data_IF_156350823007
#
_entry.id   IF_156350823007
#
_cell.length_a   1.000
_cell.length_b   1.000
_cell.length_c   1.000
_cell.angle_alpha   90.00
_cell.angle_beta   90.00
_cell.angle_gamma   90.00
#
_symmetry.space_group_name_H-M   'P 1'
#
loop_
_entity.id
_entity.type
_entity.pdbx_description
1 polymer ?
#
# COMPACT_ATOMS: atom_id res chain seq x y z
N UNK A 1 10.35 35.09 39.51
CA UNK A 1 11.36 35.57 38.64
C UNK A 1 10.93 34.26 37.77
N UNK A 2 9.87 34.62 37.02
CA UNK A 2 8.99 33.68 36.33
C UNK A 2 9.78 32.76 34.90
N UNK A 3 9.02 31.42 35.39
CA UNK A 3 9.43 30.52 34.40
C UNK A 3 9.90 31.12 33.11
N UNK A 4 10.89 30.25 32.45
CA UNK A 4 11.85 30.17 31.01
C UNK A 4 10.81 30.62 30.00
N UNK A 5 11.13 31.44 29.41
CA UNK A 5 10.70 31.27 27.92
C UNK A 5 11.02 30.26 26.92
N UNK A 6 9.63 29.30 27.29
CA UNK A 6 9.50 28.26 26.25
C UNK A 6 8.88 29.36 25.37
N UNK A 7 10.13 29.86 24.06
CA UNK A 7 10.08 30.38 23.24
C UNK A 7 9.86 29.60 22.33
N UNK A 8 8.83 29.05 21.98
CA UNK A 8 8.33 28.51 20.58
C UNK A 8 9.47 28.36 19.63
N UNK A 9 10.28 27.61 19.62
CA UNK A 9 11.61 27.80 18.10
C UNK A 9 10.52 27.22 17.31
N UNK A 10 9.45 28.16 16.64
CA UNK A 10 8.47 28.07 14.93
C UNK A 10 9.67 27.34 14.39
N UNK A 11 9.14 26.47 13.74
CA UNK A 11 10.47 25.89 12.70
C UNK A 11 9.73 26.50 11.43
N UNK A 12 10.98 27.60 11.14
CA UNK A 12 10.65 27.88 9.98
C UNK A 12 11.28 26.86 8.66
N UNK A 13 10.64 26.43 8.04
CA UNK A 13 10.81 25.70 6.68
C UNK A 13 10.35 24.29 6.45
N UNK A 14 9.66 24.25 5.90
CA UNK A 14 9.08 23.19 5.21
C UNK A 14 9.89 21.48 5.22
N UNK A 15 11.26 21.56 5.45
CA UNK A 15 12.35 20.40 5.83
C UNK A 15 11.25 19.28 6.48
N UNK A 16 10.67 19.55 7.87
CA UNK A 16 10.43 18.48 8.43
C UNK A 16 9.12 18.14 7.81
N UNK A 17 8.30 18.47 6.82
CA UNK A 17 7.21 18.00 6.43
C UNK A 17 8.15 17.03 4.97
N UNK A 18 8.80 17.22 4.35
CA UNK A 18 9.77 16.60 3.29
C UNK A 18 10.22 14.92 3.77
N UNK A 19 10.93 15.21 5.39
CA UNK A 19 11.49 14.36 5.85
C UNK A 19 10.07 13.37 6.35
N UNK A 20 9.46 14.18 6.91
CA UNK A 20 8.02 12.77 7.05
C UNK A 20 7.44 12.07 5.86
N UNK A 21 7.22 12.83 4.82
CA UNK A 21 7.40 12.30 3.45
C UNK A 21 7.92 11.40 2.53
N UNK A 22 9.25 11.45 3.03
CA UNK A 22 10.35 10.64 2.56
C UNK A 22 10.40 9.46 3.75
N UNK A 23 10.09 9.73 5.17
CA UNK A 23 9.73 8.50 5.97
C UNK A 23 8.56 7.52 5.81
N UNK A 24 7.25 8.21 5.77
CA UNK A 24 6.16 7.52 5.30
C UNK A 24 6.35 6.71 3.74
N UNK A 25 7.03 6.95 2.76
CA UNK A 25 7.36 6.76 1.56
C UNK A 25 7.65 5.87 1.53
N UNK A 26 9.24 5.80 2.49
CA UNK A 26 10.04 4.76 2.47
C UNK A 26 9.63 3.47 3.30
N UNK A 27 8.96 3.55 4.51
CA UNK A 27 8.33 2.62 5.23
C UNK A 27 7.60 1.82 4.57
N UNK A 28 6.08 2.34 3.83
CA UNK A 28 5.06 2.19 2.95
C UNK A 28 6.56 0.96 1.72
N UNK A 29 7.12 1.24 1.19
CA UNK A 29 8.21 0.77 0.42
C UNK A 29 8.66 -0.82 0.58
N UNK A 30 9.15 -0.56 1.83
CA UNK A 30 9.85 -1.58 2.77
C UNK A 30 8.92 -2.64 2.99
N UNK A 31 7.65 -2.32 3.65
CA UNK A 31 6.55 -3.10 4.08
C UNK A 31 5.82 -3.98 2.61
N UNK A 32 5.83 -3.37 1.87
CA UNK A 32 5.46 -3.89 0.32
C UNK A 32 6.18 -4.67 -0.10
N UNK A 33 7.41 -4.32 -0.12
CA UNK A 33 8.68 -4.76 -0.72
C UNK A 33 8.90 -6.43 0.00
N UNK A 34 8.65 -6.28 1.31
CA UNK A 34 8.69 -7.64 2.12
C UNK A 34 7.42 -8.48 2.21
N UNK A 35 5.91 -8.21 2.03
CA UNK A 35 5.32 -8.73 1.38
C UNK A 35 5.36 -9.15 0.28
N UNK A 36 5.58 -8.67 -0.75
CA UNK A 36 5.79 -9.28 -2.51
C UNK A 36 7.08 -10.51 -2.05
N UNK A 37 8.25 -10.09 -1.09
CA UNK A 37 9.04 -11.21 -1.21
C UNK A 37 8.53 -12.76 -0.37
N UNK A 38 7.75 -12.60 0.22
CA UNK A 38 7.23 -13.61 1.21
C UNK A 38 6.26 -14.68 0.09
N UNK A 39 5.44 -13.52 -0.85
CA UNK A 39 4.42 -14.03 -1.81
C UNK A 39 5.54 -15.14 -3.11
N UNK A 40 6.39 -14.09 -3.34
CA UNK A 40 7.32 -14.61 -4.51
C UNK A 40 8.15 -15.84 -4.00
N UNK A 41 8.13 -16.01 -3.23
CA UNK A 41 9.10 -17.19 -2.26
C UNK A 41 8.29 -17.95 -2.19
N UNK A 42 7.07 -18.08 -1.53
CA UNK A 42 6.35 -19.23 -1.62
C UNK A 42 5.86 -19.74 -3.06
N UNK A 43 5.77 -19.03 -3.91
CA UNK A 43 5.34 -19.85 -5.58
C UNK A 43 6.62 -20.33 -6.21
N UNK A 44 8.08 -19.68 -5.59
CA UNK A 44 8.68 -20.08 -6.08
C UNK A 44 9.02 -21.18 -5.73
N UNK A 45 9.48 -21.61 -4.65
CA UNK A 45 9.05 -22.94 -3.65
C UNK A 45 8.13 -23.94 -4.66
N UNK A 46 6.76 -23.25 -5.22
CA UNK A 46 6.16 -24.13 -5.83
C UNK A 46 6.81 -24.63 -7.24
N UNK A 47 7.34 -23.82 -7.43
CA UNK A 47 8.49 -24.09 -9.19
C UNK A 47 7.61 -23.23 -10.09
N UNK A 48 6.74 -22.55 -9.84
CA UNK A 48 6.22 -21.54 -10.76
C UNK A 48 7.09 -20.78 -11.74
N UNK A 49 7.10 -21.12 -12.93
CA UNK A 49 7.88 -20.07 -13.83
C UNK A 49 7.03 -18.36 -13.81
N UNK A 50 5.87 -18.33 -12.94
CA UNK A 50 5.34 -17.21 -12.99
C UNK A 50 5.16 -16.47 -11.53
N UNK A 51 6.07 -16.84 -10.50
CA UNK A 51 6.52 -17.02 -8.92
C UNK A 51 5.88 -14.81 -9.36
N UNK A 52 6.83 -14.44 -10.09
CA UNK A 52 6.94 -12.88 -10.18
C UNK A 52 5.65 -12.31 -10.57
N UNK A 53 5.06 -13.03 -11.33
CA UNK A 53 3.96 -12.17 -11.97
C UNK A 53 2.57 -12.36 -11.16
N UNK A 54 2.84 -13.39 -10.27
CA UNK A 54 1.97 -13.63 -8.87
C UNK A 54 2.39 -12.80 -7.84
N UNK A 55 3.21 -12.60 -7.69
CA UNK A 55 3.44 -11.65 -6.18
C UNK A 55 3.28 -10.20 -6.96
N UNK A 56 3.66 -9.30 -7.65
CA UNK A 56 3.21 -8.31 -8.46
C UNK A 56 1.56 -7.73 -8.70
N UNK A 57 0.86 -9.55 -9.37
CA UNK A 57 -0.70 -9.37 -9.27
C UNK A 57 -0.89 -9.11 -7.80
N UNK A 58 -0.24 -10.24 -6.81
CA UNK A 58 -0.63 -9.89 -5.28
C UNK A 58 -0.77 -8.35 -4.43
N UNK A 59 0.25 -8.15 -4.68
CA UNK A 59 0.91 -6.50 -4.02
C UNK A 59 -0.10 -5.26 -4.88
N UNK A 60 -0.14 -5.38 -6.22
CA UNK A 60 -0.95 -4.37 -6.72
C UNK A 60 -2.14 -4.98 -6.33
N UNK A 61 -2.95 -5.69 -6.28
CA UNK A 61 -4.62 -5.99 -5.89
C UNK A 61 -4.76 -5.93 -4.25
N UNK A 62 -3.26 -6.06 -3.46
CA UNK A 62 -3.63 -5.20 -2.39
C UNK A 62 -3.34 -3.72 -2.17
N UNK A 63 -2.73 -3.09 -2.75
CA UNK A 63 -2.79 -1.79 -2.67
C UNK A 63 -4.03 -0.97 -3.19
N UNK A 64 -4.80 -2.09 -4.35
CA UNK A 64 -6.03 -1.10 -4.71
C UNK A 64 -6.80 -1.51 -3.73
N UNK A 65 -6.73 -2.42 -2.82
CA UNK A 65 -8.10 -2.91 -2.00
C UNK A 65 -8.00 -1.73 -0.62
N UNK A 66 -6.60 -1.73 -0.06
CA UNK A 66 -6.07 -0.56 0.66
C UNK A 66 -6.90 0.92 0.15
N UNK A 67 -6.26 0.95 -0.53
CA UNK A 67 -7.26 2.35 -1.40
C UNK A 67 -8.41 2.58 -1.60
N UNK A 68 -9.04 1.56 -1.74
CA UNK A 68 -10.92 0.94 -1.78
C UNK A 68 -11.32 1.51 -0.53
N UNK A 69 -10.24 0.56 0.70
CA UNK A 69 -11.01 1.05 2.07
C UNK A 69 -10.83 2.37 2.11
N UNK A 70 -9.77 2.80 2.02
CA UNK A 70 -9.78 4.47 2.48
C UNK A 70 -10.31 5.30 2.07
N UNK A 71 -10.69 5.07 0.55
CA UNK A 71 -12.07 5.67 -0.44
C UNK A 71 -13.00 6.41 -0.06
N UNK A 72 -14.06 4.81 0.51
CA UNK A 72 -14.67 4.28 1.14
C UNK A 72 -14.81 4.67 2.68
N UNK A 73 -13.84 4.65 3.18
CA UNK A 73 -14.10 5.42 4.64
C UNK A 73 -14.13 7.19 4.55
N UNK A 74 -13.08 7.66 3.81
CA UNK A 74 -13.03 9.05 3.46
C UNK A 74 -14.83 9.47 2.90
N UNK A 75 -15.82 8.73 1.61
CA UNK A 75 -16.64 8.74 1.22
C UNK A 75 -18.02 8.70 2.40
N UNK A 76 -17.65 8.17 3.46
CA UNK A 76 -18.62 8.15 4.22
C UNK A 76 -18.25 9.20 5.81
N UNK A 77 -17.01 9.25 5.84
CA UNK A 77 -16.75 10.99 6.53
C UNK A 77 -17.30 11.81 6.09
N UNK A 78 -17.31 12.38 4.46
CA UNK A 78 -17.07 13.25 4.36
C UNK A 78 -18.72 13.45 4.11
N UNK A 79 -19.35 12.69 3.68
CA UNK A 79 -20.84 12.55 4.05
C UNK A 79 -21.35 12.78 5.61
N UNK A 80 -20.42 12.61 6.39
CA UNK A 80 -21.19 12.72 7.40
C UNK A 80 -21.31 14.63 8.26
N UNK A 81 -20.02 15.08 7.33
CA UNK A 81 -19.55 16.24 7.26
C UNK A 81 -20.35 17.71 6.60
N UNK A 82 -21.37 16.81 6.06
CA UNK A 82 -21.87 17.46 5.01
C UNK A 82 -21.14 18.65 3.67
N UNK A 83 -19.95 17.94 3.69
CA UNK A 83 -19.42 18.73 2.58
C UNK A 83 -19.74 18.14 1.42
N UNK A 84 -20.07 19.41 0.66
CA UNK A 84 -20.36 19.06 -1.15
C UNK A 84 -19.17 18.72 -1.96
N UNK A 85 -19.55 17.10 -1.57
CA UNK A 85 -18.28 16.29 -2.55
C UNK A 85 -18.66 16.07 -4.01
N UNK A 86 -17.15 15.87 -4.44
CA UNK A 86 -17.20 15.20 -5.78
C UNK A 86 -18.14 14.00 -6.01
N UNK A 87 -19.15 13.79 -7.29
CA UNK A 87 -20.17 13.45 -7.86
C UNK A 87 -19.32 12.05 -7.85
N UNK A 88 -20.09 10.62 -7.69
CA UNK A 88 -19.74 9.35 -7.19
C UNK A 88 -18.97 8.99 -8.36
N UNK A 89 -19.64 8.92 -9.63
CA UNK A 89 -18.69 8.80 -10.86
C UNK A 89 -17.40 9.38 -11.26
N UNK A 90 -17.41 10.70 -10.86
CA UNK A 90 -15.77 11.42 -10.80
C UNK A 90 -15.14 10.77 -9.75
N UNK A 91 -15.18 9.95 -8.69
CA UNK A 91 -14.67 9.61 -7.35
C UNK A 91 -14.26 8.04 -8.18
N UNK A 92 -14.89 7.53 -8.70
CA UNK A 92 -14.75 6.06 -9.24
C UNK A 92 -13.91 6.58 -10.64
N UNK A 93 -13.72 6.95 -11.37
CA UNK A 93 -13.19 7.37 -12.09
C UNK A 93 -11.64 8.12 -11.54
N UNK A 94 -11.29 8.12 -10.67
CA UNK A 94 -9.81 8.73 -9.99
C UNK A 94 -10.04 7.65 -9.22
N UNK A 95 -10.60 6.67 -8.51
CA UNK A 95 -9.96 5.10 -8.00
C UNK A 95 -9.75 4.20 -8.80
N UNK A 96 -10.31 4.54 -10.32
CA UNK A 96 -9.91 3.26 -11.56
C UNK A 96 -8.64 3.82 -12.46
N UNK A 97 -8.30 4.90 -12.59
CA UNK A 97 -7.39 5.84 -12.25
C UNK A 97 -5.58 5.78 -11.80
N UNK A 98 -6.03 5.59 -10.49
CA UNK A 98 -5.29 5.69 -9.20
C UNK A 98 -4.95 4.03 -9.40
N UNK A 99 -6.09 3.09 -9.07
CA UNK A 99 -6.08 1.64 -9.36
C UNK A 99 -4.56 1.30 -10.94
N UNK A 100 -5.03 1.93 -11.97
CA UNK A 100 -3.81 1.69 -13.34
C UNK A 100 -2.97 2.32 -12.84
N UNK A 101 -2.42 3.15 -12.61
CA UNK A 101 -1.28 3.74 -11.79
C UNK A 101 -0.36 2.89 -10.79
N UNK A 102 -1.05 2.36 -9.97
CA UNK A 102 -0.77 1.35 -9.12
C UNK A 102 -0.10 -0.17 -9.66
N UNK A 103 -1.05 -0.45 -10.97
CA UNK A 103 -0.44 -1.22 -11.56
C UNK A 103 0.64 -1.53 -12.16
N UNK A 104 0.79 -0.33 -12.89
CA UNK A 104 1.79 0.15 -13.68
C UNK A 104 3.29 0.07 -12.57
N UNK A 105 2.86 1.48 -12.06
CA UNK A 105 4.06 1.24 -11.03
C UNK A 105 4.69 -0.11 -10.09
N UNK A 106 3.87 -1.02 -10.06
CA UNK A 106 4.36 -1.94 -9.73
C UNK A 106 4.95 -3.00 -9.93
N UNK A 107 4.26 -3.30 -11.86
CA UNK A 107 4.85 -3.56 -12.86
C UNK A 107 6.40 -3.58 -13.37
N UNK A 108 6.43 -2.53 -13.37
CA UNK A 108 7.72 -1.68 -13.66
C UNK A 108 8.82 -1.81 -12.32
N UNK A 109 7.97 -1.72 -10.71
CA UNK A 109 8.93 -1.86 -9.97
C UNK A 109 9.52 -3.12 -9.76
N UNK A 110 8.66 -4.27 -9.75
CA UNK A 110 9.15 -5.35 -9.52
C UNK A 110 9.63 -6.25 -10.94
N UNK A 111 9.44 -5.84 -12.10
CA UNK A 111 10.00 -6.33 -13.25
C UNK A 111 11.60 -5.81 -13.92
N UNK A 112 12.09 -5.06 -13.20
CA UNK A 112 13.21 -4.32 -13.40
C UNK A 112 14.27 -4.78 -12.44
N UNK A 113 14.87 -3.70 -11.89
CA UNK A 113 15.93 -3.65 -11.13
C UNK A 113 16.03 -4.37 -9.81
N UNK A 114 14.89 -3.98 -9.24
CA UNK A 114 14.56 -4.74 -8.16
C UNK A 114 14.78 -6.26 -8.23
N UNK A 115 14.00 -6.67 -8.62
CA UNK A 115 14.18 -8.17 -9.24
C UNK A 115 15.29 -8.85 -8.86
N UNK A 116 16.64 -8.27 -9.44
CA UNK A 116 17.38 -8.86 -9.62
C UNK A 116 18.32 -8.72 -7.97
N UNK A 117 18.39 -7.30 -7.75
CA UNK A 117 18.99 -7.41 -6.02
C UNK A 117 17.39 -8.22 -5.37
N UNK A 118 16.14 -8.62 -5.52
CA UNK A 118 15.10 -9.70 -5.23
C UNK A 118 16.23 -11.03 -5.06
N UNK A 119 16.51 -10.97 -6.02
CA UNK A 119 16.82 -12.77 -6.44
C UNK A 119 18.54 -13.08 -5.99
N UNK A 120 19.07 -12.28 -5.62
CA UNK A 120 20.45 -12.04 -5.04
C UNK A 120 20.38 -12.58 -3.29
N UNK A 121 18.99 -11.72 -2.67
CA UNK A 121 18.22 -11.50 -1.42
C UNK A 121 18.07 -12.74 -1.10
N UNK A 122 17.11 -13.94 -2.09
CA UNK A 122 16.89 -15.12 -1.81
C UNK A 122 17.58 -15.90 -1.75
N UNK A 123 18.64 -16.07 -2.49
CA UNK A 123 20.08 -16.84 -2.19
C UNK A 123 20.47 -17.17 -1.05
N UNK A 124 20.22 -16.35 0.08
CA UNK A 124 20.96 -15.98 1.21
C UNK A 124 19.56 -16.26 2.69
N UNK A 125 18.65 -16.74 2.20
CA UNK A 125 17.58 -16.68 2.85
C UNK A 125 16.96 -18.21 3.43
N UNK A 126 16.83 -18.83 4.44
CA UNK A 126 15.95 -19.93 4.50
C UNK A 126 14.63 -19.21 5.01
N UNK A 127 13.79 -20.47 4.36
CA UNK A 127 12.10 -20.02 4.13
C UNK A 127 11.29 -19.92 5.30
N UNK A 128 10.43 -19.40 6.01
CA UNK A 128 9.69 -19.47 6.69
C UNK A 128 8.24 -19.28 6.38
N UNK A 129 7.61 -20.81 5.99
CA UNK A 129 6.80 -21.10 5.39
C UNK A 129 5.36 -20.46 5.99
N UNK A 130 5.11 -19.45 5.39
CA UNK A 130 3.43 -18.50 5.48
C UNK A 130 2.11 -19.34 4.81
N UNK A 131 1.31 -19.93 5.49
CA UNK A 131 0.33 -20.65 4.13
C UNK A 131 -0.15 -19.93 3.57
N UNK A 132 -0.18 -20.07 2.21
CA UNK A 132 -1.32 -19.54 0.93
C UNK A 132 -2.29 -19.06 1.12
N UNK A 133 -3.09 -19.23 2.38
CA UNK A 133 -4.78 -18.73 3.01
C UNK A 133 -4.29 -17.62 3.44
N UNK A 134 -3.26 -17.56 4.45
CA UNK A 134 -3.29 -16.22 5.32
C UNK A 134 -2.63 -15.04 4.46
N UNK A 135 -1.64 -15.35 3.67
CA UNK A 135 -1.27 -14.26 2.88
C UNK A 135 -2.31 -13.82 2.07
N UNK A 136 -3.48 -14.96 0.94
CA UNK A 136 -4.89 -14.29 0.29
C UNK A 136 -5.79 -13.25 1.31
N UNK A 137 -5.95 -13.80 2.40
CA UNK A 137 -6.80 -13.53 3.29
C UNK A 137 -6.54 -11.74 3.53
N UNK A 138 -5.73 -11.54 3.82
CA UNK A 138 -5.35 -9.87 3.74
C UNK A 138 -6.12 -9.10 2.54
N UNK A 139 -5.87 -9.19 1.14
CA UNK A 139 -6.61 -8.75 0.00
C UNK A 139 -8.24 -8.57 0.50
N UNK A 140 -8.72 -10.12 0.80
CA UNK A 140 -10.07 -10.73 0.53
C UNK A 140 -10.63 -9.82 2.22
N UNK A 141 -9.65 -9.58 2.83
CA UNK A 141 -10.51 -8.70 4.18
C UNK A 141 -11.01 -7.58 3.70
N UNK A 142 -9.48 -6.83 2.88
CA UNK A 142 -9.49 -5.53 2.90
C UNK A 142 -10.68 -5.00 2.21
N UNK A 143 -10.93 -5.79 0.73
CA UNK A 143 -12.24 -6.10 -0.29
C UNK A 143 -13.50 -5.89 0.43
N UNK A 144 -13.53 -7.26 1.71
CA UNK A 144 -14.81 -7.17 2.49
C UNK A 144 -15.26 -5.62 3.34
N UNK A 145 -14.55 -5.71 4.32
CA UNK A 145 -14.56 -4.73 4.68
C UNK A 145 -14.81 -3.16 4.10
N UNK A 146 -14.50 -2.94 3.20
CA UNK A 146 -14.60 -1.74 2.24
C UNK A 146 -15.91 -1.89 1.39
N UNK A 147 -16.73 -3.15 1.13
CA UNK A 147 -17.89 -3.24 0.86
C UNK A 147 -18.76 -2.73 1.56
N UNK A 148 -18.83 -3.44 2.99
CA UNK A 148 -19.09 -3.21 4.21
C UNK A 148 -19.12 -1.51 4.67
N UNK A 149 -18.13 -0.87 4.64
CA UNK A 149 -18.17 0.73 4.68
C UNK A 149 -19.14 1.04 3.81
N UNK A 150 -18.94 0.68 2.69
CA UNK A 150 -19.67 1.21 1.24
C UNK A 150 -21.25 1.17 1.24
N UNK A 151 -21.26 -0.15 1.97
CA UNK A 151 -23.38 -0.48 2.13
C UNK A 151 -23.66 0.09 3.64
N UNK A 152 -22.76 0.80 4.12
CA UNK A 152 -23.07 1.95 5.28
C UNK A 152 -23.32 3.16 5.25
N UNK A 153 -22.66 3.80 4.04
CA UNK A 153 -23.27 5.22 3.60
C UNK A 153 -24.14 5.39 2.82
#
# INVERSE_FOLDING_TARGET
MSIMDFHILKPANGKHWQVFLIFISTFFMTLFDALFFNVFKHYKEAKSKKANQMATLYISILQVAILLVLGAFFAGFFNQMNMDTMSQDKAWFLFVLAAVFIFFKNWIQYAGRKRKVLNAKMLKKKGTNYSMVMLWLLPIACVVLALVILQAI
#
